data_IF_961226244832
#
_entry.id   IF_961226244832
#
_cell.length_a   1.000
_cell.length_b   1.000
_cell.length_c   1.000
_cell.angle_alpha   90.00
_cell.angle_beta   90.00
_cell.angle_gamma   90.00
#
_symmetry.space_group_name_H-M   'P 1'
#
loop_
_entity.id
_entity.type
_entity.pdbx_description
1 polymer ?
#
# COMPACT_ATOMS: atom_id res chain seq x y z
N UNK A 1 4.47 -8.13 9.48
CA UNK A 1 3.98 -7.29 8.83
C UNK A 1 2.72 -8.35 8.60
N UNK A 2 1.55 -7.54 8.41
CA UNK A 2 -0.09 -7.87 8.50
C UNK A 2 -0.39 -6.75 7.14
N UNK A 3 -1.00 -7.48 5.88
CA UNK A 3 -1.43 -6.62 5.04
C UNK A 3 -2.81 -7.10 4.92
N UNK A 4 -3.93 -6.01 4.31
CA UNK A 4 -4.66 -6.14 4.38
C UNK A 4 -4.95 -6.61 2.72
N UNK A 5 -6.53 -6.90 2.24
CA UNK A 5 -6.97 -7.67 0.73
C UNK A 5 -6.69 -6.26 -0.10
N UNK A 6 -5.96 -6.50 -1.67
CA UNK A 6 -5.61 -5.28 -2.04
C UNK A 6 -7.29 -4.60 -2.84
N UNK A 7 -6.92 -3.52 -3.21
CA UNK A 7 -8.34 -2.96 -3.57
C UNK A 7 -7.43 -1.86 -5.06
N UNK A 8 -8.27 -2.30 -5.83
CA UNK A 8 -7.48 -0.74 -6.58
C UNK A 8 -8.39 0.65 -7.02
N UNK A 9 -7.55 1.51 -6.82
CA UNK A 9 -7.90 2.89 -6.89
C UNK A 9 -8.18 3.12 -8.34
N UNK A 10 -9.63 3.62 -8.79
CA UNK A 10 -9.49 4.25 -10.01
C UNK A 10 -8.61 5.82 -10.16
N UNK A 11 -8.31 5.58 -11.34
CA UNK A 11 -6.30 6.30 -11.29
C UNK A 11 -6.74 7.63 -12.81
N UNK A 12 -6.31 8.69 -12.82
CA UNK A 12 -6.36 9.53 -14.18
C UNK A 12 -4.78 9.18 -14.22
N UNK A 13 -4.74 8.98 -15.46
CA UNK A 13 -3.18 8.82 -15.80
C UNK A 13 -2.30 9.89 -15.71
N UNK A 14 -2.75 11.11 -15.32
CA UNK A 14 -1.91 12.31 -15.32
C UNK A 14 -0.96 12.68 -13.81
N UNK A 15 -1.38 12.21 -13.07
CA UNK A 15 -1.15 12.00 -11.26
C UNK A 15 0.10 11.60 -10.93
N UNK A 16 1.05 11.87 -10.63
CA UNK A 16 1.79 11.31 -9.90
C UNK A 16 2.06 10.80 -8.96
N UNK A 17 2.66 9.57 -7.81
CA UNK A 17 1.71 8.60 -7.08
C UNK A 17 2.08 9.54 -5.79
N UNK A 18 2.61 10.66 -5.72
CA UNK A 18 2.32 11.60 -4.58
C UNK A 18 0.87 12.69 -4.56
N UNK A 19 1.04 13.15 -5.88
CA UNK A 19 -0.74 14.12 -6.23
C UNK A 19 -1.57 13.23 -5.46
N UNK A 20 -1.45 11.62 -5.55
CA UNK A 20 -2.52 10.63 -4.95
C UNK A 20 -2.76 11.01 -3.95
N UNK A 21 -1.61 11.15 -2.49
CA UNK A 21 -1.61 11.79 -1.45
C UNK A 21 -2.81 12.64 -1.18
N UNK A 22 -1.99 13.92 -2.17
CA UNK A 22 -2.94 15.13 -1.71
C UNK A 22 -4.42 15.08 -2.14
N UNK A 23 -5.13 14.45 -3.43
CA UNK A 23 -6.16 14.17 -3.05
C UNK A 23 -6.87 13.36 -2.39
N UNK A 24 -5.94 12.17 -1.77
CA UNK A 24 -6.44 11.36 -0.90
C UNK A 24 -6.77 12.30 0.81
N UNK A 25 -5.73 13.79 1.17
CA UNK A 25 -5.92 14.55 1.83
C UNK A 25 -6.95 15.56 1.59
N UNK A 26 -7.60 15.90 0.57
CA UNK A 26 -8.52 16.97 -0.23
C UNK A 26 -10.09 16.35 0.57
N UNK A 27 -9.90 14.82 1.07
CA UNK A 27 -12.05 14.67 1.16
C UNK A 27 -11.60 15.15 2.82
N UNK A 28 -10.52 15.42 3.75
CA UNK A 28 -10.29 15.62 5.01
C UNK A 28 -10.27 14.61 6.23
N UNK A 29 -9.26 14.63 6.81
CA UNK A 29 -8.83 13.80 8.21
C UNK A 29 -9.84 12.43 8.22
N UNK A 30 -11.33 13.38 8.87
CA UNK A 30 -12.48 12.61 9.43
C UNK A 30 -12.90 11.63 8.65
N UNK A 31 -13.14 12.01 7.03
CA UNK A 31 -13.64 11.07 6.18
C UNK A 31 -12.42 10.02 5.92
N UNK A 32 -11.35 10.50 5.49
CA UNK A 32 -10.23 9.85 5.36
C UNK A 32 -10.34 8.63 5.93
N UNK A 33 -9.88 8.98 7.41
CA UNK A 33 -9.94 7.88 8.62
C UNK A 33 -11.32 6.97 8.16
N UNK A 34 -12.34 7.11 8.17
CA UNK A 34 -13.76 6.59 7.94
C UNK A 34 -13.39 5.37 6.96
N UNK A 35 -13.13 6.00 5.92
CA UNK A 35 -13.01 5.52 4.74
C UNK A 35 -11.76 4.46 4.70
N UNK A 36 -10.82 4.65 5.27
CA UNK A 36 -9.70 3.93 5.53
C UNK A 36 -9.95 2.30 6.44
N UNK A 37 -10.88 3.08 7.38
CA UNK A 37 -11.69 1.92 8.22
C UNK A 37 -12.08 0.82 7.87
N UNK A 38 -13.06 1.51 7.16
CA UNK A 38 -13.72 0.70 5.80
C UNK A 38 -13.44 -0.01 5.29
N UNK A 39 -12.25 0.50 4.72
CA UNK A 39 -10.99 -0.99 3.58
C UNK A 39 -10.56 -1.29 4.86
N UNK A 40 -9.92 -1.13 5.66
CA UNK A 40 -9.39 -2.06 6.88
C UNK A 40 -9.59 -3.29 6.73
N UNK A 41 -11.19 -3.77 7.17
CA UNK A 41 -11.94 -4.39 7.54
C UNK A 41 -11.71 -4.76 9.28
N UNK A 42 -11.37 -3.50 10.06
CA UNK A 42 -10.67 -3.62 11.28
C UNK A 42 -10.52 -4.48 12.27
N UNK A 43 -12.09 -5.06 12.01
CA UNK A 43 -12.08 -6.92 12.58
C UNK A 43 -10.67 -8.01 12.53
N UNK A 44 -10.39 -7.88 11.10
CA UNK A 44 -8.98 -8.84 10.36
C UNK A 44 -8.35 -8.81 10.74
N UNK A 45 -7.20 -7.37 11.26
CA UNK A 45 -6.76 -6.86 11.56
C UNK A 45 -6.42 -6.81 12.96
N UNK A 46 -7.15 -5.82 13.80
CA UNK A 46 -6.78 -5.12 15.34
C UNK A 46 -6.79 -6.09 16.22
N UNK A 47 -7.64 -7.55 16.28
CA UNK A 47 -6.91 -8.12 17.53
C UNK A 47 -7.20 -9.79 17.29
N UNK A 48 -6.74 -10.30 16.21
CA UNK A 48 -6.36 -11.40 15.97
C UNK A 48 -5.11 -12.18 16.01
N UNK A 49 -4.86 -12.81 16.56
CA UNK A 49 -3.80 -13.74 16.71
C UNK A 49 -3.39 -14.42 15.59
N UNK A 50 -1.85 -14.56 14.62
CA UNK A 50 -1.80 -15.25 13.92
C UNK A 50 -2.65 -16.51 13.40
N UNK A 51 -2.79 -17.32 14.57
CA UNK A 51 -3.30 -18.74 14.69
C UNK A 51 -4.60 -18.53 14.49
N UNK A 52 -5.61 -17.81 14.68
CA UNK A 52 -6.94 -17.15 14.82
C UNK A 52 -7.11 -17.01 13.15
N UNK A 53 -6.24 -16.27 12.40
CA UNK A 53 -6.37 -15.57 10.95
C UNK A 53 -6.19 -16.75 10.59
N UNK A 54 -5.38 -17.85 10.47
CA UNK A 54 -5.07 -18.93 9.90
C UNK A 54 -5.95 -20.08 9.79
N UNK A 55 -6.49 -20.14 11.15
CA UNK A 55 -7.97 -21.13 11.23
C UNK A 55 -9.33 -20.46 9.88
N UNK A 56 -9.35 -19.01 10.38
CA UNK A 56 -10.93 -18.83 9.45
C UNK A 56 -10.21 -18.59 8.34
N UNK A 57 -8.75 -18.17 7.67
CA UNK A 57 -8.67 -18.16 6.84
C UNK A 57 -8.55 -19.88 6.03
N UNK A 58 -8.19 -21.24 6.29
CA UNK A 58 -9.07 -22.63 6.41
C UNK A 58 -10.42 -22.53 6.01
N UNK A 59 -11.22 -22.30 7.89
CA UNK A 59 -12.20 -22.17 7.07
C UNK A 59 -12.92 -21.53 6.18
N UNK A 60 -12.58 -20.63 6.02
CA UNK A 60 -13.07 -19.57 4.54
C UNK A 60 -13.06 -20.56 3.37
N UNK A 61 -11.73 -21.23 3.00
CA UNK A 61 -11.76 -22.02 2.11
C UNK A 61 -12.32 -22.94 1.70
N UNK A 62 -12.41 -23.54 3.03
CA UNK A 62 -13.26 -25.17 2.92
C UNK A 62 -14.81 -24.52 2.51
N UNK A 63 -15.52 -23.24 3.32
CA UNK A 63 -16.66 -23.05 3.07
C UNK A 63 -17.02 -22.37 1.58
N UNK A 64 -15.88 -21.82 1.12
CA UNK A 64 -16.20 -21.03 0.08
C UNK A 64 -15.59 -22.75 -1.38
N UNK A 65 -15.29 -23.45 -1.08
CA UNK A 65 -14.69 -24.77 -1.44
C UNK A 65 -15.87 -25.78 -1.55
N UNK A 66 -17.01 -26.15 -0.78
CA UNK A 66 -17.94 -26.57 -0.27
C UNK A 66 -19.60 -26.15 -0.81
N UNK A 67 -19.56 -24.75 -0.96
CA UNK A 67 -20.90 -24.26 -1.73
C UNK A 67 -20.58 -24.08 -3.22
N UNK A 68 -20.23 -24.90 -3.94
CA UNK A 68 -19.63 -24.87 -5.59
C UNK A 68 -19.79 -26.14 -6.04
N UNK A 69 -20.06 -27.12 -6.53
CA UNK A 69 -19.95 -28.43 -6.76
C UNK A 69 -18.82 -28.09 -7.81
N UNK A 70 -17.86 -28.44 -7.47
CA UNK A 70 -16.37 -28.42 -8.62
C UNK A 70 -15.57 -27.20 -8.31
N UNK A 71 -14.08 -28.03 -8.39
CA UNK A 71 -13.24 -26.76 -7.94
C UNK A 71 -13.14 -25.64 -7.57
N UNK A 72 -13.73 -25.01 -6.89
CA UNK A 72 -13.31 -23.33 -6.65
C UNK A 72 -12.62 -22.55 -6.96
N UNK A 73 -12.29 -22.43 -8.55
CA UNK A 73 -11.15 -21.31 -8.72
C UNK A 73 -10.86 -20.20 -8.17
N UNK A 74 -11.19 -19.86 -7.44
CA UNK A 74 -11.36 -18.42 -6.41
C UNK A 74 -10.28 -18.97 -5.42
N UNK A 75 -11.28 -20.20 -4.82
CA UNK A 75 -10.17 -20.08 -3.09
C UNK A 75 -9.22 -20.75 -3.60
N UNK A 76 -8.86 -21.47 -4.86
CA UNK A 76 -7.26 -21.68 -5.61
C UNK A 76 -6.87 -21.07 -5.60
N UNK A 77 -7.21 -19.88 -6.17
CA UNK A 77 -6.28 -18.60 -6.76
C UNK A 77 -6.20 -17.94 -5.53
N UNK A 78 -6.41 -17.92 -4.09
CA UNK A 78 -6.25 -17.47 -2.82
C UNK A 78 -5.23 -17.64 -2.44
N UNK A 79 -5.27 -19.07 -2.88
CA UNK A 79 -3.67 -20.19 -1.80
C UNK A 79 -3.13 -19.70 -2.52
N UNK A 80 -2.80 -20.25 -4.17
CA UNK A 80 -1.93 -19.40 -4.95
C UNK A 80 -1.32 -18.34 -4.63
N UNK A 81 -1.58 -17.20 -4.59
CA UNK A 81 -1.66 -15.89 -4.73
C UNK A 81 -0.97 -15.76 -3.10
N UNK A 82 -1.00 -16.74 -1.85
CA UNK A 82 -0.37 -16.34 -0.47
C UNK A 82 0.73 -17.20 -0.78
N UNK A 83 0.83 -18.48 -1.71
CA UNK A 83 1.85 -18.87 -1.70
C UNK A 83 3.42 -18.47 -2.64
N UNK A 84 2.70 -17.72 -3.87
CA UNK A 84 3.67 -16.73 -4.19
C UNK A 84 3.84 -15.58 -3.57
N UNK A 85 3.22 -14.89 -2.80
CA UNK A 85 3.65 -14.35 -1.62
C UNK A 85 4.62 -14.54 -0.50
N UNK A 86 4.43 -15.79 -0.01
CA UNK A 86 5.38 -16.32 0.64
C UNK A 86 6.59 -16.35 0.02
N UNK A 87 6.93 -16.87 -1.06
CA UNK A 87 7.97 -17.34 -1.58
C UNK A 87 8.83 -15.78 -2.09
N UNK A 88 7.88 -15.12 -2.72
CA UNK A 88 8.22 -13.73 -3.15
C UNK A 88 8.80 -13.23 -1.52
N UNK A 89 8.19 -13.00 -0.53
CA UNK A 89 9.31 -12.75 0.48
C UNK A 89 10.05 -12.85 0.97
N UNK A 90 10.79 -14.55 0.65
CA UNK A 90 12.28 -14.77 1.13
C UNK A 90 13.52 -14.68 -0.65
N UNK A 91 12.69 -14.82 -1.36
CA UNK A 91 13.83 -14.57 -2.76
C UNK A 91 14.50 -13.24 -2.83
N UNK A 92 15.79 -13.70 -2.85
CA UNK A 92 16.65 -12.33 -3.34
C UNK A 92 16.95 -11.95 -1.88
N UNK A 93 16.32 -12.23 -1.10
CA UNK A 93 16.75 -11.04 0.39
C UNK A 93 18.37 -11.11 0.68
N UNK A 94 19.01 -12.52 0.78
CA UNK A 94 20.36 -13.30 1.28
C UNK A 94 21.14 -11.91 0.73
N UNK A 95 21.07 -11.98 -1.11
CA UNK A 95 22.55 -10.94 -2.09
C UNK A 95 22.07 -10.00 -1.77
N UNK A 96 20.42 -9.30 -1.70
CA UNK A 96 19.94 -8.06 -0.88
C UNK A 96 20.37 -7.12 0.14
N UNK A 97 21.06 -8.55 1.19
CA UNK A 97 21.35 -8.11 2.74
C UNK A 97 23.25 -7.80 2.11
N UNK A 98 23.15 -8.57 1.53
CA UNK A 98 24.94 -8.54 1.00
C UNK A 98 25.42 -7.41 0.02
N UNK A 99 24.18 -6.79 -0.69
CA UNK A 99 24.77 -5.80 -1.66
C UNK A 99 24.35 -4.69 -1.30
N UNK A 100 23.49 -4.77 -0.76
CA UNK A 100 22.45 -3.49 -0.60
C UNK A 100 21.51 -2.98 -1.73
N UNK A 101 21.71 -3.78 -2.76
CA UNK A 101 21.46 -3.64 -4.45
C UNK A 101 19.64 -4.33 -4.14
N UNK A 102 18.75 -3.77 -5.18
CA UNK A 102 17.66 -4.25 -5.24
C UNK A 102 17.34 -4.41 -6.81
N UNK A 103 17.21 -5.26 -7.28
CA UNK A 103 17.70 -5.91 -8.67
C UNK A 103 15.63 -6.39 -8.45
N UNK A 104 15.18 -6.20 -9.79
CA UNK A 104 13.43 -6.58 -10.28
C UNK A 104 13.99 -7.81 -11.25
N UNK A 105 12.77 -8.44 -11.30
CA UNK A 105 12.23 -8.97 -12.90
C UNK A 105 12.05 -8.53 -13.57
N UNK A 106 12.65 -8.39 -14.68
CA UNK A 106 11.75 -7.42 -15.82
C UNK A 106 9.98 -8.12 -16.77
N UNK A 107 9.76 -9.21 -16.27
CA UNK A 107 8.86 -10.16 -16.53
C UNK A 107 7.80 -9.56 -16.30
N UNK A 108 6.60 -9.01 -17.19
CA UNK A 108 5.31 -8.71 -17.03
C UNK A 108 4.79 -9.45 -16.22
N UNK A 109 3.77 -8.74 -15.52
CA UNK A 109 3.19 -9.43 -13.93
C UNK A 109 1.83 -9.11 -14.68
N UNK A 110 1.23 -10.09 -14.00
CA UNK A 110 -0.38 -10.13 -13.72
C UNK A 110 -1.18 -9.25 -12.72
N UNK A 111 -1.81 -9.26 -12.32
CA UNK A 111 -2.25 -7.97 -12.08
C UNK A 111 -2.66 -8.95 -10.39
N UNK A 112 -2.29 -9.91 -9.98
CA UNK A 112 -2.24 -10.85 -9.07
C UNK A 112 -1.22 -10.91 -8.79
N UNK A 113 -0.13 -10.63 -9.90
CA UNK A 113 1.39 -10.62 -9.07
C UNK A 113 1.75 -9.55 -8.67
N UNK A 114 1.44 -8.16 -8.82
CA UNK A 114 1.82 -6.89 -8.67
C UNK A 114 2.02 -6.70 -6.87
N UNK A 115 1.56 -7.28 -6.27
CA UNK A 115 1.47 -7.41 -4.79
C UNK A 115 2.44 -8.39 -4.36
N UNK A 116 2.72 -9.35 -4.99
CA UNK A 116 3.67 -10.12 -4.83
C UNK A 116 4.99 -10.06 -4.94
N UNK A 117 5.23 -9.47 -6.54
CA UNK A 117 6.46 -8.48 -6.54
C UNK A 117 6.91 -7.23 -5.67
N UNK A 118 6.07 -6.78 -5.15
CA UNK A 118 6.26 -5.66 -4.31
C UNK A 118 6.37 -5.47 -2.78
N UNK A 119 6.12 -7.03 -2.38
CA UNK A 119 5.72 -7.14 -0.71
C UNK A 119 7.15 -6.56 0.13
N UNK A 120 8.18 -7.22 -0.40
CA UNK A 120 9.22 -7.27 0.31
C UNK A 120 9.84 -5.72 0.35
N UNK A 121 9.49 -4.66 -0.70
CA UNK A 121 9.97 -3.33 -0.55
C UNK A 121 8.92 -3.01 0.11
N UNK A 122 7.57 -2.73 0.03
CA UNK A 122 6.47 -2.56 0.89
C UNK A 122 7.33 -2.59 2.86
N UNK A 123 7.45 -3.99 2.70
CA UNK A 123 8.45 -4.72 4.56
C UNK A 123 9.50 -3.41 4.47
N UNK A 124 10.30 -3.25 3.82
CA UNK A 124 11.52 -2.43 4.08
C UNK A 124 10.90 -0.84 3.98
N UNK A 125 10.04 -0.40 3.15
CA UNK A 125 9.44 1.01 3.60
C UNK A 125 8.84 1.21 4.88
N UNK A 126 7.91 -0.09 4.89
CA UNK A 126 7.29 -0.01 6.45
C UNK A 126 8.17 0.40 7.38
N UNK A 127 9.47 -0.38 7.86
CA UNK A 127 10.16 -0.23 8.82
C UNK A 127 11.02 0.99 8.65
N UNK A 128 11.12 2.28 7.64
CA UNK A 128 11.09 3.47 7.60
C UNK A 128 10.37 4.47 7.94
N UNK A 129 9.14 4.53 7.76
CA UNK A 129 8.01 5.07 7.86
C UNK A 129 7.40 4.54 9.43
N UNK A 130 8.14 3.68 9.81
CA UNK A 130 8.10 3.78 11.47
C UNK A 130 8.64 4.44 12.06
N UNK A 131 9.68 4.54 11.69
CA UNK A 131 11.11 5.78 11.90
C UNK A 131 10.33 6.95 11.90
N UNK A 132 9.64 7.39 11.12
CA UNK A 132 8.33 9.21 11.15
C UNK A 132 8.02 8.79 11.92
N UNK A 133 6.69 7.77 12.15
CA UNK A 133 5.72 7.54 13.02
C UNK A 133 6.37 7.73 14.55
N UNK A 134 7.53 7.35 14.69
CA UNK A 134 8.30 6.88 15.97
C UNK A 134 8.90 8.48 16.19
N UNK A 135 9.07 9.00 15.41
CA UNK A 135 9.39 10.41 15.34
C UNK A 135 11.20 10.70 15.34
N UNK A 136 11.94 9.62 14.76
CA UNK A 136 13.41 9.57 14.90
C UNK A 136 13.98 9.04 13.42
N UNK A 137 13.46 9.32 12.30
CA UNK A 137 13.66 9.88 11.06
C UNK A 137 14.55 10.45 10.90
N UNK A 138 15.81 10.20 10.45
CA UNK A 138 16.88 10.81 9.90
C UNK A 138 16.78 12.02 8.91
N UNK A 139 15.75 11.60 8.04
CA UNK A 139 15.44 12.29 6.45
C UNK A 139 13.91 13.33 7.09
N UNK A 140 13.78 14.46 7.30
CA UNK A 140 12.59 15.04 7.68
C UNK A 140 12.18 15.44 6.44
N UNK A 141 10.73 15.72 6.02
CA UNK A 141 10.39 16.43 4.98
C UNK A 141 10.92 17.29 4.10
N UNK A 142 10.68 17.54 2.79
CA UNK A 142 11.41 18.53 2.33
C UNK A 142 10.96 19.79 1.95
N UNK A 143 9.60 19.91 2.36
CA UNK A 143 8.06 20.74 2.46
C UNK A 143 6.96 20.39 2.98
N UNK A 144 6.17 21.76 3.29
CA UNK A 144 4.66 20.88 3.13
C UNK A 144 3.89 21.52 1.89
N UNK A 145 2.72 20.84 1.97
CA UNK A 145 1.70 21.35 0.94
C UNK A 145 0.38 21.55 1.04
N UNK A 146 -0.54 22.04 0.01
CA UNK A 146 -2.03 22.10 0.82
C UNK A 146 -2.54 20.59 -0.09
N UNK A 147 -3.69 20.28 0.53
CA UNK A 147 -4.44 18.95 -0.08
C UNK A 147 -5.00 19.41 -1.38
N UNK A 148 -5.13 18.65 -2.68
CA UNK A 148 -4.83 19.48 -3.84
C UNK A 148 -6.25 18.04 -4.31
N UNK A 149 -7.67 19.08 -5.44
CA UNK A 149 -8.35 18.47 -5.83
C UNK A 149 -8.05 17.92 -7.35
N UNK A 150 -7.01 18.50 -7.52
CA UNK A 150 -6.97 18.31 -9.49
C UNK A 150 -7.77 19.62 -10.11
N UNK A 151 -6.85 19.99 -11.02
CA UNK A 151 -7.60 20.91 -12.01
C UNK A 151 -8.08 20.11 -13.09
N UNK A 152 -8.88 19.33 -13.46
CA UNK A 152 -9.44 18.96 -15.02
C UNK A 152 -10.57 19.87 -14.90
N UNK A 153 -9.89 20.54 -16.55
CA UNK A 153 -10.80 21.79 -17.07
C UNK A 153 -12.37 21.45 -17.07
N UNK A 154 -12.75 21.97 -16.56
CA UNK A 154 -14.37 22.10 -16.54
C UNK A 154 -15.58 21.80 -15.46
N UNK A 155 -15.53 20.18 -15.26
CA UNK A 155 -15.75 19.47 -14.33
C UNK A 155 -15.74 19.13 -12.88
N UNK A 156 -16.01 19.55 -12.26
CA UNK A 156 -16.00 19.42 -10.61
C UNK A 156 -16.53 17.90 -10.67
N UNK A 157 -15.56 16.77 -10.65
CA UNK A 157 -15.55 15.28 -10.37
C UNK A 157 -15.50 15.39 -9.32
N UNK A 158 -16.64 14.47 -8.53
CA UNK A 158 -16.42 14.65 -6.73
C UNK A 158 -15.29 13.61 -6.79
N UNK A 159 -14.21 13.73 -6.62
CA UNK A 159 -12.81 13.30 -6.03
C UNK A 159 -12.74 12.79 -4.71
N UNK A 160 -13.38 11.65 -4.67
CA UNK A 160 -13.56 10.63 -3.41
C UNK A 160 -12.55 9.03 -4.19
N UNK A 161 -11.19 9.36 -4.20
CA UNK A 161 -10.53 8.04 -4.87
C UNK A 161 -10.49 6.98 -3.68
N UNK A 162 -10.64 7.09 -2.70
CA UNK A 162 -11.00 6.30 -1.87
C UNK A 162 -12.34 5.37 -2.07
N UNK A 163 -13.23 6.27 -2.08
CA UNK A 163 -14.85 5.75 -1.81
C UNK A 163 -15.10 5.08 -3.39
N UNK A 164 -14.73 5.38 -4.67
CA UNK A 164 -14.15 4.57 -5.60
C UNK A 164 -13.30 3.42 -6.05
N UNK A 165 -12.62 2.69 -4.86
CA UNK A 165 -12.00 1.66 -4.74
C UNK A 165 -12.94 0.66 -4.89
N UNK A 166 -12.54 -0.61 -6.19
CA UNK A 166 -13.15 -1.47 -6.23
C UNK A 166 -11.91 -2.66 -5.29
N UNK A 167 -12.75 -3.79 -5.26
CA UNK A 167 -11.25 -5.11 -4.90
C UNK A 167 -10.89 -5.82 -5.97
N UNK A 168 -9.70 -6.13 -6.11
CA UNK A 168 -9.23 -6.79 -7.44
C UNK A 168 -9.59 -7.46 -7.95
N UNK A 169 -10.06 -8.49 -7.63
CA UNK A 169 -11.28 -9.64 -8.02
C UNK A 169 -12.43 -9.05 -8.90
N UNK A 170 -12.50 -7.57 -8.46
CA UNK A 170 -13.89 -7.28 -9.48
C UNK A 170 -12.98 -6.41 -10.49
N UNK A 171 -12.30 -6.23 -10.14
CA UNK A 171 -11.22 -5.00 -11.58
C UNK A 171 -10.81 -6.12 -12.00
N UNK A 172 -10.39 -7.11 -12.18
CA UNK A 172 -10.07 -8.31 -12.86
C UNK A 172 -11.20 -8.89 -13.56
N UNK A 173 -12.64 -8.94 -13.15
CA UNK A 173 -13.86 -9.43 -13.76
C UNK A 173 -14.14 -7.91 -14.68
N UNK A 174 -13.84 -7.36 -14.35
CA UNK A 174 -14.54 -6.13 -14.93
C UNK A 174 -13.42 -5.68 -16.50
N UNK A 175 -12.25 -5.62 -16.07
CA UNK A 175 -11.39 -5.74 -17.61
C UNK A 175 -11.32 -7.12 -18.50
N UNK A 176 -11.56 -8.50 -17.83
CA UNK A 176 -11.67 -9.56 -18.56
C UNK A 176 -12.91 -9.33 -19.72
N UNK A 177 -13.99 -8.88 -18.82
CA UNK A 177 -15.45 -8.40 -19.74
C UNK A 177 -15.02 -7.57 -20.90
N UNK A 178 -14.74 -6.47 -20.32
CA UNK A 178 -14.36 -5.32 -21.60
C UNK A 178 -13.63 -5.60 -22.66
N UNK A 179 -12.80 -6.79 -22.79
CA UNK A 179 -12.46 -7.13 -23.97
C UNK A 179 -13.15 -7.91 -24.99
N UNK A 180 -14.86 -7.85 -24.86
CA UNK A 180 -15.43 -8.86 -25.54
C UNK A 180 -16.59 -7.77 -26.47
N UNK A 181 -16.52 -6.42 -26.13
CA UNK A 181 -17.09 -5.79 -26.87
C UNK A 181 -16.09 -4.57 -27.72
N UNK A 182 -16.36 -5.01 -28.76
CA UNK A 182 -15.46 -4.16 -29.57
C UNK A 182 -15.94 -3.21 -30.24
N UNK A 183 -15.83 -1.78 -29.41
CA UNK A 183 -15.94 -0.08 -30.15
C UNK A 183 -14.41 0.54 -29.92
N UNK A 184 -14.93 1.66 -30.70
CA UNK A 184 -13.60 2.21 -31.80
C UNK A 184 -12.57 3.39 -30.67
N UNK A 185 -11.92 3.09 -31.42
CA UNK A 185 -10.70 3.90 -31.94
C UNK A 185 -10.87 5.55 -31.03
N UNK A 186 -10.46 5.39 -29.79
CA UNK A 186 -10.85 6.70 -28.74
C UNK A 186 -9.96 6.74 -27.72
N UNK A 187 -8.79 6.51 -27.77
CA UNK A 187 -7.75 7.47 -27.61
C UNK A 187 -6.72 6.66 -27.27
N UNK A 188 -5.97 6.90 -28.24
CA UNK A 188 -4.53 6.03 -28.67
C UNK A 188 -3.46 6.34 -27.94
N UNK A 189 -3.22 7.26 -26.95
CA UNK A 189 -2.19 7.78 -26.87
C UNK A 189 -1.37 7.30 -25.46
N UNK A 190 -2.22 6.82 -24.72
CA UNK A 190 -1.63 6.37 -22.93
C UNK A 190 -1.94 4.85 -22.44
N UNK A 191 -0.59 4.46 -22.08
CA UNK A 191 -0.91 3.19 -21.73
C UNK A 191 -1.27 2.78 -20.53
N UNK A 192 -2.49 1.91 -20.69
CA UNK A 192 -3.44 1.51 -19.38
C UNK A 192 -2.73 1.54 -17.61
N UNK A 193 -2.97 1.45 -16.98
CA UNK A 193 -2.57 1.54 -15.52
C UNK A 193 -3.03 1.45 -14.68
N UNK A 194 -2.73 0.49 -13.63
CA UNK A 194 -3.18 0.09 -12.28
C UNK A 194 -2.75 0.52 -11.29
N UNK A 195 -3.36 1.25 -10.42
CA UNK A 195 -3.33 1.69 -8.79
C UNK A 195 -3.73 0.81 -7.94
N UNK A 196 -2.66 -0.37 -7.42
CA UNK A 196 -2.96 -1.24 -6.52
C UNK A 196 -2.75 -0.97 -4.78
N UNK A 197 -3.70 -0.85 -4.31
CA UNK A 197 -3.31 -0.68 -2.62
C UNK A 197 -3.86 -1.29 -1.63
N UNK A 198 -3.17 -1.28 -0.71
CA UNK A 198 -3.08 -1.98 0.37
C UNK A 198 -2.90 -1.34 2.06
N UNK A 199 -3.98 -1.86 2.78
CA UNK A 199 -2.93 -1.32 4.46
C UNK A 199 -1.72 -2.30 4.91
N UNK A 200 -0.98 -1.85 5.93
CA UNK A 200 -0.11 -2.51 6.17
C UNK A 200 -0.20 -2.39 7.81
N UNK A 201 0.11 -3.36 8.60
CA UNK A 201 0.19 -3.28 10.05
C UNK A 201 1.47 -3.95 10.57
N UNK A 202 2.71 -3.03 11.13
CA UNK A 202 3.99 -4.24 11.44
C UNK A 202 3.21 -4.30 12.83
N UNK A 203 3.62 -5.97 12.98
CA UNK A 203 3.70 -6.34 14.16
C UNK A 203 4.81 -7.23 14.94
N UNK A 204 4.97 -7.58 16.61
CA UNK A 204 5.99 -8.05 16.50
C UNK A 204 5.65 -9.38 16.88
N UNK A 205 6.27 -10.46 16.22
CA UNK A 205 5.99 -11.92 16.73
C UNK A 205 5.89 -12.30 18.29
N UNK A 206 7.19 -11.97 18.21
CA UNK A 206 7.69 -12.17 20.32
C UNK A 206 6.94 -11.52 21.23
N UNK A 207 6.10 -10.71 20.59
CA UNK A 207 5.14 -9.99 21.85
C UNK A 207 3.40 -10.73 21.27
N UNK A 208 3.76 -11.25 21.33
CA UNK A 208 1.83 -12.28 20.56
C UNK A 208 1.51 -11.13 19.46
N UNK A 209 2.16 -10.82 18.25
CA UNK A 209 2.21 -10.17 17.70
C UNK A 209 1.10 -9.09 17.85
N UNK A 210 1.68 -8.06 18.62
CA UNK A 210 1.30 -6.97 19.14
C UNK A 210 1.93 -5.95 18.13
N UNK A 211 0.60 -4.20 17.79
CA UNK A 211 0.86 -3.88 16.97
C UNK A 211 2.12 -3.01 17.14
N UNK A 212 2.65 -3.07 16.41
CA UNK A 212 3.82 -1.89 16.43
C UNK A 212 3.91 -1.07 15.08
N UNK A 213 3.79 0.94 15.86
CA UNK A 213 3.20 1.63 14.97
C UNK A 213 2.03 1.59 14.43
N UNK A 214 1.30 2.39 13.72
CA UNK A 214 0.01 3.36 13.59
C UNK A 214 -0.26 2.26 11.99
N UNK A 215 -1.28 2.32 11.48
CA UNK A 215 -1.54 1.28 10.08
C UNK A 215 -0.95 2.07 8.86
N UNK A 216 -0.50 1.76 8.18
CA UNK A 216 0.32 2.74 6.99
C UNK A 216 -0.63 1.87 5.62
N UNK A 217 -1.00 2.79 4.74
CA UNK A 217 -1.09 2.50 3.51
C UNK A 217 -0.32 2.56 2.12
N UNK A 218 -0.04 1.56 1.56
CA UNK A 218 0.75 1.17 0.25
C UNK A 218 0.19 1.14 -1.04
N UNK A 219 0.67 2.00 -1.75
CA UNK A 219 0.09 2.15 -2.94
C UNK A 219 1.11 2.04 -4.23
N UNK A 220 0.83 1.06 -5.16
CA UNK A 220 1.14 0.40 -5.85
C UNK A 220 1.33 0.76 -7.15
N UNK A 221 2.18 1.42 -8.09
CA UNK A 221 1.75 2.05 -9.70
C UNK A 221 2.46 1.02 -10.61
N UNK A 222 1.37 0.35 -11.72
CA UNK A 222 1.83 -0.40 -12.41
C UNK A 222 1.22 -0.05 -13.58
N UNK A 223 2.03 0.25 -15.05
CA UNK A 223 1.54 0.31 -16.32
C UNK A 223 1.76 -0.82 -17.26
N UNK A 224 0.62 -0.77 -18.07
CA UNK A 224 0.49 -2.19 -19.30
C UNK A 224 2.23 -2.54 -19.61
N UNK A 225 2.50 -3.51 -20.13
CA UNK A 225 3.52 -3.74 -20.40
C UNK A 225 3.13 -3.83 -22.18
N UNK A 226 4.25 -3.09 -22.86
CA UNK A 226 3.72 -2.86 -24.02
C UNK A 226 3.84 -4.42 -24.89
N UNK A 227 3.33 -4.94 -25.59
CA UNK A 227 3.41 -6.27 -25.87
C UNK A 227 4.65 -6.45 -27.06
N UNK A 228 5.68 -6.81 -26.63
CA UNK A 228 6.96 -6.78 -27.09
C UNK A 228 7.36 -8.23 -27.26
N UNK A 229 6.44 -9.30 -26.82
CA UNK A 229 6.92 -10.78 -26.98
C UNK A 229 5.43 -11.10 -27.39
N UNK A 230 5.30 -11.50 -28.31
CA UNK A 230 4.43 -12.37 -29.34
C UNK A 230 4.50 -13.60 -28.26
N UNK A 231 3.34 -13.36 -27.38
CA UNK A 231 2.97 -14.80 -26.45
C UNK A 231 1.37 -15.01 -27.32
N UNK A 232 1.59 -16.57 -27.52
CA UNK A 232 0.27 -17.31 -27.64
C UNK A 232 -0.68 -16.48 -27.48
N UNK A 233 -1.55 -16.73 -28.33
CA UNK A 233 -3.18 -16.22 -28.38
C UNK A 233 -4.07 -17.01 -27.42
N UNK A 234 -3.55 -17.50 -26.30
CA UNK A 234 -4.13 -18.15 -25.26
C UNK A 234 -4.37 -17.89 -24.28
N UNK A 235 -3.32 -16.58 -23.69
CA UNK A 235 -3.31 -16.20 -22.40
C UNK A 235 -3.95 -15.12 -22.33
N UNK A 236 -5.83 -14.73 -22.36
CA UNK A 236 -6.08 -13.15 -22.57
C UNK A 236 -5.77 -12.17 -21.32
N UNK A 237 -4.68 -12.37 -20.72
CA UNK A 237 -4.87 -12.02 -19.44
C UNK A 237 -4.19 -10.50 -19.12
N UNK A 238 -3.85 -9.14 -19.13
CA UNK A 238 -3.32 -8.26 -19.23
C UNK A 238 -1.97 -8.14 -18.90
N UNK A 239 -0.81 -7.80 -18.34
CA UNK A 239 0.13 -7.70 -18.43
C UNK A 239 0.34 -6.37 -17.97
N UNK A 240 1.32 -5.65 -16.58
CA UNK A 240 2.24 -5.02 -16.13
C UNK A 240 3.28 -5.08 -15.59
N UNK A 241 4.30 -3.93 -15.69
CA UNK A 241 5.25 -3.37 -14.83
C UNK A 241 5.19 -2.86 -14.13
N UNK A 242 5.44 -3.10 -12.61
CA UNK A 242 5.35 -2.14 -11.46
C UNK A 242 6.70 -0.61 -11.69
N UNK A 243 6.21 0.60 -11.75
CA UNK A 243 6.60 1.68 -11.70
C UNK A 243 7.21 2.27 -10.64
N UNK A 244 6.41 2.28 -9.90
CA UNK A 244 6.59 2.92 -8.37
C UNK A 244 5.89 2.24 -6.84
N UNK A 245 6.38 2.37 -6.09
CA UNK A 245 5.29 2.29 -4.34
C UNK A 245 5.83 3.46 -4.03
N UNK A 246 4.58 3.78 -3.30
CA UNK A 246 4.67 4.77 -2.40
C UNK A 246 4.06 4.09 -0.66
N UNK A 247 4.66 4.78 0.73
CA UNK A 247 3.98 4.44 1.61
C UNK A 247 3.67 5.81 2.06
N UNK A 248 2.24 5.58 2.83
CA UNK A 248 2.04 6.70 3.60
C UNK A 248 1.52 6.62 4.91
N UNK A 249 1.28 7.59 5.98
CA UNK A 249 0.12 7.41 7.22
C UNK A 249 -0.07 8.75 7.26
N UNK A 250 -1.10 8.81 8.49
CA UNK A 250 -1.41 10.12 9.30
C UNK A 250 -0.56 10.47 9.93
N UNK A 251 -0.61 11.64 10.62
CA UNK A 251 0.03 12.54 11.61
C UNK A 251 -1.31 13.37 12.53
N UNK A 252 -1.30 12.87 13.38
CA UNK A 252 -2.78 13.29 14.11
C UNK A 252 -2.38 14.27 15.26
N UNK A 253 -2.16 15.84 15.46
CA UNK A 253 -2.01 16.59 16.48
C UNK A 253 -3.36 16.81 17.22
N UNK A 254 -4.11 17.29 16.58
CA UNK A 254 -5.66 17.68 17.45
C UNK A 254 -6.19 16.69 18.16
N UNK A 255 -6.04 17.79 19.22
CA UNK A 255 -5.60 17.38 21.06
C UNK A 255 -7.17 16.51 21.12
N UNK A 256 -7.45 15.87 21.46
CA UNK A 256 -8.93 15.07 21.91
C UNK A 256 -9.89 13.93 20.76
N UNK A 257 -9.38 14.07 19.88
CA UNK A 257 -9.54 12.88 18.46
C UNK A 257 -8.78 11.71 18.53
N UNK A 258 -9.44 10.67 19.50
CA UNK A 258 -9.21 8.82 18.84
C UNK A 258 -9.01 9.19 17.49
N UNK A 259 -8.18 8.67 17.19
CA UNK A 259 -7.03 7.84 16.00
C UNK A 259 -6.91 6.83 15.61
N UNK A 260 -7.20 5.76 15.03
CA UNK A 260 -6.64 4.51 14.77
C UNK A 260 -5.25 4.39 13.75
N UNK A 261 -4.85 5.94 13.35
CA UNK A 261 -3.39 5.64 12.56
C UNK A 261 -2.73 6.19 13.35
N UNK A 262 -3.10 7.20 13.88
CA UNK A 262 -1.49 8.15 14.87
C UNK A 262 -2.28 8.48 16.04
N UNK A 263 -1.51 7.64 17.31
CA UNK A 263 -2.25 8.03 18.83
C UNK A 263 -0.60 7.91 19.76
N UNK A 264 -0.38 8.18 20.54
CA UNK A 264 0.58 8.24 21.40
C UNK A 264 1.12 6.64 21.66
N UNK A 265 0.07 5.52 22.07
CA UNK A 265 0.63 4.32 21.99
C UNK A 265 1.10 4.28 20.88
N UNK A 266 0.72 4.20 19.26
CA UNK A 266 1.27 3.65 18.52
C UNK A 266 2.56 4.20 18.29
N UNK A 267 2.88 5.29 19.05
CA UNK A 267 3.83 6.17 18.27
C UNK A 267 5.07 5.53 19.82
N UNK A 268 4.74 5.55 20.83
CA UNK A 268 5.50 4.91 21.79
C UNK A 268 5.73 3.16 21.74
N UNK A 269 5.02 2.45 20.84
CA UNK A 269 5.04 1.15 20.04
C UNK A 269 6.08 1.23 19.22
N UNK A 270 6.30 1.79 17.94
CA UNK A 270 7.08 2.33 17.50
C UNK A 270 8.41 2.55 17.51
N UNK A 271 8.86 3.36 18.37
CA UNK A 271 9.32 3.90 19.60
C UNK A 271 10.36 2.63 19.94
N UNK A 272 9.54 1.95 20.88
CA UNK A 272 10.35 0.79 22.07
C UNK A 272 10.60 -0.14 20.82
N UNK A 273 9.91 -0.64 20.05
CA UNK A 273 10.09 -1.63 19.15
C UNK A 273 11.85 -1.43 17.95
N UNK A 274 11.69 -0.32 17.16
CA UNK A 274 12.98 0.23 16.84
C UNK A 274 13.91 0.49 17.77
N UNK A 275 13.99 0.60 19.19
CA UNK A 275 15.04 0.26 20.28
C UNK A 275 15.17 -0.83 20.11
N UNK A 276 14.28 -1.58 20.53
CA UNK A 276 14.66 -3.15 21.17
C UNK A 276 15.42 -4.08 19.91
N UNK A 277 14.98 -3.26 18.71
CA UNK A 277 15.58 -4.04 17.37
C UNK A 277 17.20 -3.19 16.86
N UNK A 278 17.75 -2.50 17.33
CA UNK A 278 18.55 -1.84 17.21
C UNK A 278 18.64 -0.64 16.15
N UNK A 279 17.59 -0.67 15.97
CA UNK A 279 17.43 0.23 14.66
C UNK A 279 16.79 1.82 15.07
N UNK A 280 17.01 2.13 16.08
CA UNK A 280 16.84 3.66 17.50
C UNK A 280 18.23 3.37 18.50
N UNK A 281 18.86 4.23 18.59
CA UNK A 281 19.33 4.37 20.28
C UNK A 281 18.67 4.78 21.14
N UNK A 282 18.37 4.24 22.16
CA UNK A 282 17.69 5.06 23.27
C UNK A 282 18.28 6.29 23.63
N UNK A 283 17.45 7.36 23.01
CA UNK A 283 17.76 8.71 23.71
C UNK A 283 18.26 9.09 25.16
N UNK A 284 19.56 9.29 25.17
CA UNK A 284 19.99 9.49 26.71
C UNK A 284 19.81 11.35 25.77
N UNK A 285 19.13 11.56 26.78
CA UNK A 285 18.74 13.17 26.52
C UNK A 285 19.35 13.87 25.32
N UNK A 286 18.55 13.63 24.46
CA UNK A 286 18.95 15.01 23.60
C UNK A 286 17.74 15.15 22.26
N UNK A 287 16.94 16.52 22.32
CA UNK A 287 16.05 17.00 21.65
C UNK A 287 15.12 17.02 22.77
N UNK A 288 15.03 18.73 22.64
CA UNK A 288 13.50 19.02 22.93
C UNK A 288 12.37 17.92 22.03
N UNK A 289 11.82 17.64 22.81
CA UNK A 289 9.86 16.98 22.93
C UNK A 289 9.39 18.56 22.56
N UNK A 290 9.47 18.99 21.24
CA UNK A 290 9.13 20.10 20.44
C UNK A 290 7.56 19.14 20.48
N UNK A 291 6.87 19.33 21.28
CA UNK A 291 5.28 19.13 21.33
C UNK A 291 4.94 20.18 20.37
N UNK A 292 4.92 20.13 19.12
CA UNK A 292 5.00 21.33 17.90
C UNK A 292 3.43 21.31 17.85
N UNK A 293 2.83 22.26 18.42
CA UNK A 293 0.99 22.32 17.48
C UNK A 293 1.59 22.76 16.53
N UNK A 294 0.82 21.47 15.79
CA UNK A 294 1.19 21.53 13.96
C UNK A 294 -0.38 20.85 14.09
N UNK A 295 -0.61 21.39 12.53
CA UNK A 295 -1.96 20.83 11.86
C UNK A 295 -1.54 19.06 11.87
N UNK A 296 -2.83 18.86 11.13
CA UNK A 296 -2.58 17.15 11.04
C UNK A 296 -2.27 17.11 9.82
N UNK A 297 -1.48 16.03 9.17
CA UNK A 297 -0.89 16.20 7.86
C UNK A 297 -0.84 14.63 7.56
N UNK A 298 -1.04 14.09 6.45
CA UNK A 298 -0.13 13.35 5.83
C UNK A 298 0.95 13.24 5.12
N UNK A 299 1.82 12.11 5.72
CA UNK A 299 3.36 12.05 5.15
C UNK A 299 2.97 10.53 4.47
N UNK A 300 4.05 10.79 3.54
CA UNK A 300 4.53 9.65 2.36
C UNK A 300 5.93 9.85 2.36
N UNK A 301 6.73 8.44 2.05
CA UNK A 301 7.72 8.16 1.11
C UNK A 301 7.36 7.47 -0.03
N UNK A 302 8.49 7.61 -0.88
CA UNK A 302 8.52 7.01 -2.29
C UNK A 302 9.78 6.21 -2.88
N UNK A 303 9.18 5.05 -3.46
CA UNK A 303 10.13 4.58 -4.48
C UNK A 303 10.04 4.26 -6.13
N UNK A 304 10.89 4.44 -6.61
CA UNK A 304 10.47 4.05 -8.21
C UNK A 304 11.56 3.18 -8.67
N UNK A 305 11.07 2.14 -9.48
CA UNK A 305 11.98 1.20 -10.53
C UNK A 305 12.35 2.15 -11.50
N UNK A 306 13.72 1.70 -11.57
CA UNK A 306 14.37 2.32 -12.79
C UNK A 306 15.78 1.39 -13.35
N UNK A 307 15.83 1.15 -14.03
CA UNK A 307 16.92 0.27 -15.22
C UNK A 307 16.26 -0.97 -14.24
N UNK A 308 15.61 -1.75 -14.30
CA UNK A 308 15.31 -2.98 -13.31
C UNK A 308 15.65 -3.04 -11.77
N UNK A 309 15.80 -2.38 -11.55
CA UNK A 309 16.11 -1.80 -9.90
C UNK A 309 15.30 -0.67 -9.07
N UNK A 310 15.29 -1.57 -7.84
CA UNK A 310 14.27 -0.27 -6.58
C UNK A 310 15.14 0.85 -6.52
N UNK A 311 15.06 2.05 -6.84
CA UNK A 311 15.87 3.12 -6.03
C UNK A 311 15.62 3.23 -5.03
N UNK A 312 16.50 4.01 -4.20
CA UNK A 312 16.24 4.67 -2.58
C UNK A 312 14.97 5.15 -2.31
N UNK A 313 14.42 5.25 -1.36
CA UNK A 313 13.05 5.36 -0.39
C UNK A 313 13.20 6.90 -0.36
N UNK A 314 12.80 8.03 -1.34
CA UNK A 314 12.89 9.36 -0.75
C UNK A 314 11.60 9.84 -0.03
N UNK A 315 12.01 10.60 1.22
CA UNK A 315 10.63 11.62 1.98
C UNK A 315 9.90 12.36 0.95
N UNK A 316 8.61 12.42 0.53
CA UNK A 316 8.28 13.13 0.15
C UNK A 316 7.24 14.31 1.17
N UNK A 317 7.12 15.42 0.52
CA UNK A 317 6.27 16.60 0.96
C UNK A 317 5.13 16.72 2.29
N UNK A 318 5.18 16.58 3.03
CA UNK A 318 4.04 16.61 3.97
C UNK A 318 2.69 17.45 3.01
N UNK A 319 1.72 16.47 3.21
CA UNK A 319 -0.06 17.08 3.20
C UNK A 319 -0.21 17.85 4.39
N UNK A 320 -0.37 18.78 4.50
CA UNK A 320 -0.69 19.47 5.92
C UNK A 320 -2.77 19.59 5.19
N UNK A 321 -3.29 19.06 6.20
CA UNK A 321 -4.48 19.01 6.34
C UNK A 321 -5.18 20.51 6.90
N UNK A 322 -6.71 20.93 6.10
CA UNK A 322 -6.97 22.34 5.88
C UNK A 322 -7.83 21.94 7.12
N UNK A 323 -8.00 22.89 8.00
CA UNK A 323 -8.74 23.11 9.36
C UNK A 323 -10.37 23.14 8.69
#
# INVERSE_FOLDING_TARGET
MQISKPFVLPWDQSMSGFELFQRIAAIGLDELNSQLLNLMALDELMDKTAERIAFEGIASAIIQGRNKEGASSTAARTIAAVKTMANAMSTGRKERISTGIWNVNENPLTAEEILSFSIQKIEAMALEALKIQAEIAEVEAPFDVSPSNGTTSGAKVQNHPLASSISLEDWIKNHSLANSDGLPDGDQDHPETITLAVIVQLRDPVRRYEAVGGPMIALIYATRADDTIEVNKYEEEKKFKVTSLHVGGLKVRTRGKRNAWDSEKQRLTAMQWLVAYGLAKAAGKRGKHVTSKGQDLLWSISSRVMADMWLKYMRNPDVKFTK
#
